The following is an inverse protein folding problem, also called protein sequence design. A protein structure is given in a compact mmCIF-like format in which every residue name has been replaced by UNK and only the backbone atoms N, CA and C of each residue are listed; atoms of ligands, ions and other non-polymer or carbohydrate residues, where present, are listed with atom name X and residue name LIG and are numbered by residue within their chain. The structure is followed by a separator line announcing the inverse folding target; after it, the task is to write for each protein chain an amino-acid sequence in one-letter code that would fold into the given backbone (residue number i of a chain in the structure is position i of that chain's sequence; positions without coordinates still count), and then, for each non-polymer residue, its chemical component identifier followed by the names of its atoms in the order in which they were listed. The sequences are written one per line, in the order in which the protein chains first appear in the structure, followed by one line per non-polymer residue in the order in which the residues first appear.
data_IF_978138854425
#
_entry.id   IF_978138854425
#
_cell.length_a   1.000
_cell.length_b   1.000
_cell.length_c   1.000
_cell.angle_alpha   90.00
_cell.angle_beta   90.00
_cell.angle_gamma   90.00
#
_symmetry.space_group_name_H-M   'P 1'
#
loop_
_entity.id
_entity.type
_entity.pdbx_description
1 polymer ?
#
# COMPACT_ATOMS: atom_id res chain seq x y z
N UNK A 1 -8.09 7.65 6.40
CA UNK A 1 -7.60 6.88 5.94
C UNK A 1 -8.19 6.06 4.99
N UNK A 2 -8.73 5.14 3.92
CA UNK A 2 -9.50 4.61 3.45
C UNK A 2 -9.44 3.25 3.22
N UNK A 3 -9.92 2.28 4.07
CA UNK A 3 -10.29 0.81 4.37
C UNK A 3 -10.33 0.16 3.26
N UNK A 4 -9.47 -0.95 3.00
CA UNK A 4 -9.42 -1.70 1.59
C UNK A 4 -9.89 -3.09 2.31
N UNK A 5 -11.35 -3.46 2.06
CA UNK A 5 -11.98 -4.54 1.90
C UNK A 5 -11.47 -5.79 2.02
N UNK A 6 -10.79 -6.61 2.37
CA UNK A 6 -9.97 -7.91 2.11
C UNK A 6 -11.17 -8.93 1.16
N UNK A 7 -12.63 -9.11 1.45
CA UNK A 7 -13.58 -10.20 0.63
C UNK A 7 -13.21 -9.38 -0.55
N UNK A 8 -13.37 -8.07 -0.66
CA UNK A 8 -13.16 -7.63 -2.53
C UNK A 8 -12.02 -7.67 -2.60
N UNK A 9 -11.00 -7.85 -2.08
CA UNK A 9 -9.80 -8.03 -2.88
C UNK A 9 -9.69 -9.46 -3.38
N UNK A 10 -9.82 -10.23 -2.14
CA UNK A 10 -9.65 -11.43 -2.44
C UNK A 10 -10.56 -12.28 -3.86
N UNK A 11 -11.73 -11.66 -3.63
CA UNK A 11 -12.74 -11.73 -5.06
C UNK A 11 -12.28 -11.46 -6.05
N UNK A 12 -11.30 -10.42 -6.49
CA UNK A 12 -10.62 -9.76 -7.64
C UNK A 12 -9.30 -10.25 -7.70
N UNK A 13 -8.67 -11.09 -6.84
CA UNK A 13 -7.00 -11.27 -7.40
C UNK A 13 -6.86 -12.45 -6.34
N UNK A 14 -7.89 -13.03 -5.36
CA UNK A 14 -7.38 -14.25 -4.71
C UNK A 14 -6.11 -13.74 -3.54
N UNK A 15 -5.39 -14.99 -3.31
CA UNK A 15 -4.66 -14.27 -1.85
C UNK A 15 -3.28 -13.91 -2.90
N UNK A 16 -3.23 -13.85 -3.93
CA UNK A 16 -1.78 -12.80 -4.76
C UNK A 16 -1.87 -11.61 -4.04
N UNK A 17 -1.64 -11.09 -3.08
CA UNK A 17 -1.63 -9.66 -2.77
C UNK A 17 -2.53 -9.40 -1.42
N UNK A 18 -1.75 -8.52 -0.56
CA UNK A 18 -2.49 -7.94 0.37
C UNK A 18 -2.11 -6.56 0.72
N UNK A 19 -3.35 -5.84 0.93
CA UNK A 19 -3.16 -4.31 1.23
C UNK A 19 -3.14 -3.84 2.40
N UNK A 20 -2.49 -2.61 3.01
CA UNK A 20 -2.81 -1.34 3.74
C UNK A 20 -3.79 -0.61 3.70
N UNK A 21 -4.41 0.12 4.27
CA UNK A 21 -5.17 1.20 4.03
C UNK A 21 -4.97 2.16 3.16
N UNK A 22 -5.57 2.56 2.76
CA UNK A 22 -4.75 3.85 1.31
C UNK A 22 -5.21 5.23 2.33
N UNK A 23 -3.72 5.90 2.13
CA UNK A 23 -3.34 6.77 2.88
C UNK A 23 -3.04 7.94 1.55
N UNK A 24 -3.74 9.00 1.91
CA UNK A 24 -3.76 10.10 1.19
C UNK A 24 -3.26 11.75 2.17
N UNK A 25 -2.42 12.07 2.10
CA UNK A 25 -2.13 13.79 2.12
C UNK A 25 -2.97 14.42 1.59
N UNK A 26 -4.09 15.34 2.14
CA UNK A 26 -4.54 16.42 1.47
C UNK A 26 -4.31 17.80 2.14
N UNK A 27 -4.12 18.96 1.31
CA UNK A 27 -4.55 18.66 0.21
C UNK A 27 -3.47 18.57 -0.95
N UNK A 28 -3.85 17.40 -1.89
CA UNK A 28 -2.81 17.26 -2.71
C UNK A 28 -2.31 17.80 -3.70
N UNK A 29 -1.39 17.51 -4.51
CA UNK A 29 -0.34 18.47 -5.34
C UNK A 29 0.74 19.08 -4.08
N UNK A 30 0.91 19.10 -2.85
CA UNK A 30 1.41 21.08 -1.80
C UNK A 30 2.72 20.11 -1.90
N UNK A 31 3.65 21.04 -2.23
CA UNK A 31 5.23 20.56 -1.49
C UNK A 31 5.24 21.28 -0.11
N UNK A 32 5.74 20.52 0.71
CA UNK A 32 6.57 20.66 2.03
C UNK A 32 7.90 21.23 1.99
N UNK A 33 7.93 22.54 2.42
CA UNK A 33 9.23 22.83 2.90
C UNK A 33 10.44 21.67 3.50
N UNK A 34 9.68 20.94 4.24
CA UNK A 34 10.75 20.22 5.47
C UNK A 34 9.70 18.71 4.70
N UNK A 35 10.67 17.84 4.58
CA UNK A 35 10.09 16.49 4.44
C UNK A 35 9.29 16.26 5.66
N UNK A 36 8.29 15.09 5.45
CA UNK A 36 6.93 14.65 6.06
C UNK A 36 7.31 13.16 6.31
N UNK A 37 7.11 12.84 7.67
CA UNK A 37 7.29 11.25 8.05
C UNK A 37 5.83 10.69 8.17
N UNK A 38 5.47 9.63 6.78
CA UNK A 38 4.00 9.25 7.01
C UNK A 38 4.32 7.47 7.79
N UNK A 39 3.67 7.04 8.55
CA UNK A 39 3.74 5.48 9.29
C UNK A 39 2.43 5.17 8.98
N UNK A 40 2.35 3.85 8.29
CA UNK A 40 1.21 3.55 7.67
C UNK A 40 1.98 1.65 7.90
N UNK A 41 0.51 1.46 8.19
CA UNK A 41 0.30 -0.14 8.72
C UNK A 41 0.80 -1.18 7.71
N UNK A 42 1.88 -1.84 7.90
CA UNK A 42 2.37 -2.85 7.20
C UNK A 42 1.34 -3.82 6.57
N UNK A 43 0.75 -4.34 5.09
CA UNK A 43 -0.10 -5.21 4.93
C UNK A 43 0.04 -6.83 5.77
N UNK A 44 -1.03 -6.70 5.48
CA UNK A 44 -1.10 -8.63 5.92
C UNK A 44 -0.60 -9.69 5.67
N UNK A 45 0.69 -10.34 5.68
CA UNK A 45 0.67 -11.30 4.94
C UNK A 45 0.08 -12.09 3.60
N UNK A 46 -0.11 -12.32 2.72
CA UNK A 46 -0.59 -13.63 2.14
C UNK A 46 -0.38 -14.90 1.98
N UNK A 47 -1.35 -15.42 1.98
CA UNK A 47 -1.59 -17.06 2.80
C UNK A 47 0.03 -18.22 2.23
N UNK A 48 0.29 -18.77 3.28
CA UNK A 48 1.03 -20.03 2.95
C UNK A 48 2.46 -19.69 2.20
N UNK A 49 3.49 -19.86 2.91
CA UNK A 49 4.57 -20.28 1.86
C UNK A 49 5.61 -19.47 1.17
N UNK A 50 5.46 -18.24 1.27
CA UNK A 50 6.44 -16.85 1.10
C UNK A 50 7.09 -16.50 2.40
N UNK A 51 8.18 -17.31 2.68
CA UNK A 51 9.09 -17.52 3.76
C UNK A 51 9.54 -15.44 3.71
N UNK A 52 9.51 -14.93 4.95
CA UNK A 52 10.08 -13.48 4.63
C UNK A 52 11.63 -13.58 4.20
N UNK A 53 11.69 -12.83 2.54
CA UNK A 53 12.60 -12.57 2.09
C UNK A 53 13.68 -11.87 2.61
N UNK A 54 13.79 -11.76 4.00
CA UNK A 54 14.99 -11.66 4.51
C UNK A 54 16.17 -12.13 4.41
N UNK A 55 16.11 -12.99 3.40
CA UNK A 55 17.59 -13.69 2.74
C UNK A 55 17.75 -14.02 1.74
N UNK A 56 18.12 -12.99 0.90
CA UNK A 56 18.46 -14.16 -0.40
C UNK A 56 17.85 -14.19 -1.97
N UNK A 57 16.63 -13.53 -1.48
CA UNK A 57 15.99 -13.33 -3.12
C UNK A 57 15.47 -12.15 -3.37
N UNK A 58 16.11 -11.88 -5.12
CA UNK A 58 16.45 -10.24 -5.63
C UNK A 58 15.13 -9.07 -5.35
N UNK A 59 14.15 -9.45 -5.39
CA UNK A 59 13.28 -9.19 -5.45
C UNK A 59 11.71 -9.08 -4.14
N UNK A 60 11.76 -7.73 -3.07
CA UNK A 60 11.09 -7.64 -2.19
C UNK A 60 9.57 -7.69 -2.20
N UNK A 61 8.90 -8.83 -1.93
CA UNK A 61 7.62 -9.13 -1.88
C UNK A 61 6.72 -7.65 -1.12
N UNK A 62 7.38 -6.81 -0.92
CA UNK A 62 6.61 -5.73 -0.04
C UNK A 62 6.89 -4.39 -1.17
N UNK A 63 5.72 -4.16 -1.27
CA UNK A 63 5.82 -2.68 -2.48
C UNK A 63 4.96 -1.22 -1.95
N UNK A 64 6.14 -0.42 -2.06
CA UNK A 64 5.33 1.13 -1.89
C UNK A 64 4.71 1.69 -3.65
N UNK A 65 3.29 1.72 -3.51
CA UNK A 65 3.00 2.53 -4.03
C UNK A 65 2.38 3.56 -3.79
N UNK A 66 2.53 4.70 -4.96
CA UNK A 66 2.23 6.62 -4.54
C UNK A 66 1.53 6.82 -6.31
N UNK A 67 0.69 7.81 -5.59
CA UNK A 67 -0.27 8.63 -6.49
C UNK A 67 -0.14 10.00 -6.74
N UNK A 68 0.41 10.72 -7.16
CA UNK A 68 0.66 12.36 -6.59
C UNK A 68 -0.27 13.22 -7.32
N UNK A 69 -0.79 12.36 -8.44
CA UNK A 69 -2.35 13.01 -9.57
C UNK A 69 -3.29 13.89 -8.68
N UNK A 70 -4.03 14.63 -8.61
CA UNK A 70 -4.92 15.45 -7.73
C UNK A 70 -6.66 14.98 -8.08
N UNK A 71 -7.26 14.11 -7.74
CA UNK A 71 -8.84 13.97 -8.43
C UNK A 71 -9.47 15.41 -8.30
N UNK A 72 -9.59 15.39 -10.03
CA UNK A 72 -10.07 17.11 -10.31
C UNK A 72 -11.73 16.38 -9.81
N UNK A 73 -12.21 17.30 -8.99
CA UNK A 73 -13.71 17.04 -8.54
C UNK A 73 -14.52 16.93 -9.36
N UNK A 74 -15.74 15.83 -9.61
CA UNK A 74 -16.55 15.88 -9.76
C UNK A 74 -17.53 16.64 -8.74
#
# INVERSE_FOLDING_TARGET
AQPVPDDAVKKIIGNRATFSPIVTVEPRRRKFHKPITMIIPVPPLSGEGVVNGYKGDPTPSLRLLCSITGRTGL
#
